data_IF_827457413732
#
_entry.id   IF_827457413732
#
_cell.length_a   1.000
_cell.length_b   1.000
_cell.length_c   1.000
_cell.angle_alpha   90.00
_cell.angle_beta   90.00
_cell.angle_gamma   90.00
#
_symmetry.space_group_name_H-M   'P 1'
#
loop_
_entity.id
_entity.type
_entity.pdbx_description
1 polymer ?
#
# COMPACT_ATOMS: atom_id res chain seq x y z
N UNK A 1 11.94 31.05 0.40
CA UNK A 1 11.86 32.11 1.46
C UNK A 1 11.72 31.49 3.09
N UNK A 2 11.88 31.93 4.53
CA UNK A 2 11.24 31.72 5.36
C UNK A 2 9.68 31.58 5.73
N UNK A 3 9.19 30.82 6.55
CA UNK A 3 7.96 30.42 6.91
C UNK A 3 7.37 32.10 6.81
N UNK A 4 7.88 32.99 7.93
CA UNK A 4 7.61 34.16 8.35
C UNK A 4 7.33 35.38 6.94
N UNK A 5 8.26 35.20 6.13
CA UNK A 5 7.96 35.65 4.69
C UNK A 5 7.04 35.02 3.96
N UNK A 6 6.63 34.17 4.06
CA UNK A 6 5.64 33.34 2.91
C UNK A 6 4.33 33.58 3.71
N UNK A 7 4.12 33.73 4.83
CA UNK A 7 3.18 34.33 5.57
C UNK A 7 2.77 35.87 5.41
N UNK A 8 3.37 36.32 5.79
CA UNK A 8 3.41 37.94 5.08
C UNK A 8 3.01 38.21 3.64
N UNK A 9 3.70 37.83 2.48
CA UNK A 9 3.45 37.76 1.38
C UNK A 9 2.20 37.04 0.80
N UNK A 10 1.94 36.35 1.73
CA UNK A 10 0.58 35.02 0.70
C UNK A 10 -0.87 35.46 1.47
N UNK A 11 -0.50 36.31 2.91
CA UNK A 11 -1.54 36.39 3.68
C UNK A 11 -2.20 35.21 4.34
N UNK A 12 -1.19 33.89 4.32
CA UNK A 12 -1.39 32.59 4.95
C UNK A 12 -0.46 32.02 6.67
N UNK A 13 -1.09 31.28 7.22
CA UNK A 13 -0.56 30.63 8.20
C UNK A 13 0.74 29.37 7.02
N UNK A 14 1.93 29.99 7.12
CA UNK A 14 2.97 29.23 6.78
C UNK A 14 3.17 28.03 7.46
N UNK A 15 3.18 28.19 8.78
CA UNK A 15 3.15 27.18 9.90
C UNK A 15 2.79 25.71 9.85
N UNK A 16 1.22 26.01 9.72
CA UNK A 16 0.08 25.24 9.53
C UNK A 16 0.27 25.12 8.19
N UNK A 17 0.27 25.19 6.82
CA UNK A 17 0.84 24.88 5.69
C UNK A 17 2.16 23.73 5.82
N UNK A 18 2.89 23.90 6.56
CA UNK A 18 4.09 23.25 6.61
C UNK A 18 3.63 22.05 7.45
N UNK A 19 2.52 21.90 8.15
CA UNK A 19 2.39 20.50 8.97
C UNK A 19 1.44 20.00 8.30
N UNK A 20 0.85 20.38 7.46
CA UNK A 20 -0.26 20.10 6.43
C UNK A 20 0.50 19.30 5.11
N UNK A 21 1.37 19.82 4.80
CA UNK A 21 2.18 19.47 3.50
C UNK A 21 3.07 17.90 3.89
N UNK A 22 3.45 18.31 5.41
CA UNK A 22 4.35 17.31 5.96
C UNK A 22 3.36 15.88 6.49
N UNK A 23 2.23 15.78 6.75
CA UNK A 23 1.08 14.91 7.13
C UNK A 23 1.04 14.73 5.80
N UNK A 24 0.36 15.08 4.59
CA UNK A 24 -0.08 14.77 3.56
C UNK A 24 0.78 13.73 2.83
N UNK A 25 2.54 14.36 3.35
CA UNK A 25 3.48 13.65 2.27
C UNK A 25 3.80 12.14 3.17
N UNK A 26 3.20 12.06 4.57
CA UNK A 26 3.76 10.85 5.00
C UNK A 26 2.98 10.34 5.11
N UNK A 27 1.40 10.69 4.83
CA UNK A 27 0.31 9.68 5.44
C UNK A 27 0.03 9.49 3.54
N UNK A 28 -0.20 10.10 2.96
CA UNK A 28 -0.56 9.29 1.67
C UNK A 28 0.69 9.24 0.41
N UNK A 29 1.49 9.41 0.86
CA UNK A 29 2.58 9.39 -0.21
C UNK A 29 2.56 10.61 -1.15
N UNK A 30 1.53 10.68 -1.81
CA UNK A 30 1.31 11.61 -3.17
C UNK A 30 -0.26 12.02 -2.87
N UNK A 31 0.03 13.49 -2.92
CA UNK A 31 -1.41 14.19 -2.78
C UNK A 31 -1.20 15.51 -3.56
N UNK A 32 -2.29 15.77 -4.38
CA UNK A 32 -2.33 16.69 -5.64
C UNK A 32 -2.42 17.87 -4.37
N UNK A 33 -1.95 19.01 -5.08
CA UNK A 33 -2.21 21.00 -4.10
C UNK A 33 -3.71 20.82 -4.01
N UNK A 34 -4.66 20.30 -5.41
CA UNK A 34 -6.11 20.55 -5.25
C UNK A 34 -6.74 19.62 -4.23
N UNK A 35 -6.21 18.91 -3.98
CA UNK A 35 -7.00 17.56 -3.17
C UNK A 35 -6.27 17.92 -1.56
N UNK A 36 -4.99 18.40 -1.39
CA UNK A 36 -4.64 19.38 0.03
C UNK A 36 -5.39 20.41 0.03
N UNK A 37 -5.65 21.37 -0.61
CA UNK A 37 -6.29 22.45 -0.06
C UNK A 37 -7.97 22.17 -0.11
N UNK A 38 -8.73 20.98 -0.20
CA UNK A 38 -9.82 20.80 -0.14
C UNK A 38 -10.07 20.22 1.21
N UNK A 39 -9.21 19.67 1.33
CA UNK A 39 -8.88 18.67 3.01
C UNK A 39 -8.29 19.60 3.99
N UNK A 40 -7.49 20.80 3.29
CA UNK A 40 -7.36 22.28 4.26
C UNK A 40 -8.40 23.07 4.69
N UNK A 41 -9.25 23.26 3.52
CA UNK A 41 -10.01 23.98 3.56
C UNK A 41 -11.47 23.64 4.42
N UNK A 42 -11.59 22.13 4.34
CA UNK A 42 -12.75 21.29 5.31
C UNK A 42 -12.42 21.30 6.42
N UNK A 43 -11.01 21.29 6.72
CA UNK A 43 -10.58 20.94 8.54
C UNK A 43 -10.32 22.00 9.17
N UNK A 44 -10.56 23.44 7.88
CA UNK A 44 -10.23 24.96 8.70
C UNK A 44 -11.22 25.93 8.13
N UNK A 45 -13.09 25.68 8.14
CA UNK A 45 -13.85 26.26 7.42
C UNK A 45 -13.62 28.29 7.72
N UNK A 46 -12.81 28.28 9.04
CA UNK A 46 -12.95 29.75 9.88
C UNK A 46 -11.38 30.42 8.88
N UNK A 47 -11.01 29.52 8.14
CA UNK A 47 -9.10 30.54 7.63
C UNK A 47 -8.87 29.25 6.11
N UNK A 48 -9.95 29.42 5.42
CA UNK A 48 -10.18 28.68 4.25
C UNK A 48 -8.48 29.74 3.31
N UNK A 49 -7.71 28.66 2.39
CA UNK A 49 -7.06 29.28 1.77
C UNK A 49 -7.31 29.23 0.09
N UNK A 50 -6.88 30.03 -0.65
CA UNK A 50 -7.24 30.02 -2.17
C UNK A 50 -6.32 29.42 -2.76
N UNK A 51 -6.36 29.64 -4.16
CA UNK A 51 -5.53 28.77 -5.08
C UNK A 51 -3.82 29.28 -5.21
N UNK A 52 -4.47 30.45 -5.04
CA UNK A 52 -2.63 31.40 -5.15
C UNK A 52 -2.30 31.13 -4.19
N UNK A 53 -3.16 31.39 -2.72
CA UNK A 53 -2.25 30.87 -1.19
C UNK A 53 -1.48 29.70 -1.86
N UNK A 54 -1.73 28.39 -1.71
CA UNK A 54 -1.51 27.14 -1.58
C UNK A 54 -0.45 27.34 -2.67
N UNK A 55 -0.77 27.47 -4.23
CA UNK A 55 0.59 27.60 -4.92
C UNK A 55 1.92 28.14 -4.41
N UNK A 56 1.68 29.62 -3.70
CA UNK A 56 2.66 30.82 -3.41
C UNK A 56 3.42 30.00 -1.99
N UNK A 57 3.17 29.43 -1.14
CA UNK A 57 3.16 28.64 -0.49
C UNK A 57 4.42 27.60 -0.69
N UNK A 58 3.74 26.68 -1.77
CA UNK A 58 4.01 25.58 -2.51
C UNK A 58 5.56 25.76 -3.10
N UNK A 59 5.39 26.67 -4.14
CA UNK A 59 6.58 27.23 -4.98
C UNK A 59 7.76 27.86 -4.18
N UNK A 60 7.57 28.12 -2.70
CA UNK A 60 8.59 28.64 -2.21
C UNK A 60 8.85 28.63 -0.91
N UNK A 61 8.13 27.32 -0.54
CA UNK A 61 9.25 26.59 0.70
C UNK A 61 9.13 25.31 0.79
N UNK A 62 10.48 25.17 0.27
CA UNK A 62 11.27 23.24 0.39
C UNK A 62 11.32 22.72 1.87
N UNK A 63 10.23 21.79 1.51
CA UNK A 63 9.93 20.98 3.38
C UNK A 63 10.85 19.48 3.09
N UNK A 64 10.53 18.84 3.60
CA UNK A 64 11.02 17.46 3.71
C UNK A 64 10.00 16.45 2.72
N UNK A 65 9.24 16.68 1.38
CA UNK A 65 8.35 16.30 0.86
C UNK A 65 8.84 17.18 -0.72
N UNK A 66 8.63 16.45 -1.88
CA UNK A 66 9.12 17.04 -3.29
C UNK A 66 7.55 17.44 -3.71
N UNK A 67 7.69 18.86 -4.28
CA UNK A 67 6.64 19.15 -5.81
C UNK A 67 6.63 18.61 -6.86
N UNK A 68 5.75 17.86 -7.58
CA UNK A 68 6.26 17.19 -8.67
C UNK A 68 5.13 16.99 -9.51
N UNK A 69 5.71 18.08 -11.00
CA UNK A 69 4.16 17.64 -11.88
C UNK A 69 4.26 16.50 -13.01
N UNK A 70 3.58 15.61 -12.48
CA UNK A 70 3.24 14.81 -13.35
C UNK A 70 3.54 14.64 -15.16
N UNK A 71 3.34 16.02 -15.68
CA UNK A 71 3.82 16.41 -17.14
C UNK A 71 5.57 16.44 -16.99
N UNK A 72 5.94 16.63 -16.50
CA UNK A 72 7.68 16.81 -16.06
C UNK A 72 8.72 15.20 -16.37
N UNK A 73 7.22 14.14 -15.68
CA UNK A 73 7.90 13.04 -15.98
C UNK A 73 7.44 12.20 -16.82
N UNK A 74 6.40 12.07 -17.25
CA UNK A 74 5.64 11.29 -18.12
C UNK A 74 5.17 12.33 -19.70
N UNK A 75 5.97 11.98 -20.46
CA UNK A 75 5.60 12.33 -21.82
C UNK A 75 4.37 12.43 -22.53
N UNK A 76 3.30 11.26 -22.42
CA UNK A 76 1.91 10.95 -22.94
C UNK A 76 1.09 11.85 -21.94
N UNK A 77 1.19 12.46 -20.87
CA UNK A 77 0.28 13.30 -19.83
C UNK A 77 -0.19 14.76 -20.64
N UNK A 78 -1.15 15.05 -20.57
CA UNK A 78 -1.68 16.63 -21.09
C UNK A 78 -0.91 17.27 -20.01
N UNK A 79 -0.52 18.71 -20.16
CA UNK A 79 0.06 19.46 -19.11
C UNK A 79 -1.13 19.60 -17.90
N UNK A 80 -0.22 19.29 -17.21
CA UNK A 80 -1.14 19.47 -15.64
C UNK A 80 -1.17 21.04 -15.41
N UNK A 81 -2.25 21.45 -15.04
CA UNK A 81 -2.68 22.68 -14.02
C UNK A 81 -1.95 22.69 -13.07
N UNK A 82 -1.48 24.16 -12.64
CA UNK A 82 -0.44 23.89 -11.40
C UNK A 82 -1.04 23.48 -10.04
N UNK A 83 -1.88 23.34 -10.08
CA UNK A 83 -3.18 22.97 -9.18
C UNK A 83 -2.80 21.56 -8.99
N UNK A 84 -2.55 20.56 -10.47
CA UNK A 84 -2.29 19.33 -10.33
C UNK A 84 -1.15 18.29 -9.68
N UNK A 85 -0.30 19.55 -9.49
CA UNK A 85 1.70 19.14 -8.79
C UNK A 85 1.14 18.25 -7.49
N UNK A 86 1.60 17.69 -7.07
CA UNK A 86 1.64 16.88 -6.29
C UNK A 86 2.79 16.82 -5.06
N UNK A 87 2.37 17.06 -3.90
CA UNK A 87 2.99 16.44 -2.91
C UNK A 87 3.41 15.18 -2.72
N UNK A 88 4.56 15.31 -2.49
CA UNK A 88 5.10 13.92 -3.04
C UNK A 88 6.19 13.18 -2.00
N UNK A 89 6.24 12.39 -1.18
CA UNK A 89 6.98 11.85 0.02
C UNK A 89 8.52 11.97 -0.50
N UNK A 90 9.53 12.12 -0.07
CA UNK A 90 10.95 12.33 -0.66
C UNK A 90 11.22 10.92 -0.68
N UNK A 91 11.08 9.31 0.21
CA UNK A 91 11.18 8.17 0.03
C UNK A 91 10.56 7.87 -1.49
N UNK A 92 9.52 7.98 -1.83
CA UNK A 92 9.62 7.87 -3.15
C UNK A 92 9.95 8.24 -4.60
N UNK A 93 10.56 9.08 -4.36
CA UNK A 93 11.26 10.01 -5.53
C UNK A 93 13.21 10.11 -4.77
N UNK A 94 13.58 9.43 -4.45
CA UNK A 94 14.63 9.20 -3.75
C UNK A 94 15.99 9.13 -4.76
N UNK A 95 16.86 10.17 -4.69
CA UNK A 95 18.12 10.06 -5.99
C UNK A 95 17.17 10.91 -7.07
N UNK A 96 16.36 11.33 -7.42
CA UNK A 96 15.52 11.11 -8.83
C UNK A 96 15.16 10.06 -9.17
N UNK A 97 14.93 8.95 -8.77
CA UNK A 97 14.43 7.98 -9.40
C UNK A 97 12.80 7.82 -8.77
N UNK A 98 12.38 7.51 -9.86
CA UNK A 98 10.66 8.02 -9.88
C UNK A 98 10.01 6.72 -9.28
N UNK A 99 10.64 4.88 -9.43
CA UNK A 99 9.98 4.33 -9.70
C UNK A 99 8.57 3.89 -8.68
N UNK A 100 9.12 4.45 -7.06
CA UNK A 100 8.30 4.37 -5.63
C UNK A 100 7.10 5.30 -6.10
N UNK A 101 7.28 5.96 -6.86
CA UNK A 101 6.30 7.27 -7.29
C UNK A 101 5.57 6.45 -8.13
N UNK A 102 6.18 5.72 -9.30
CA UNK A 102 5.10 4.86 -10.14
C UNK A 102 4.25 4.22 -9.92
N UNK A 103 4.85 3.25 -9.27
CA UNK A 103 4.47 1.86 -8.34
C UNK A 103 3.13 2.37 -7.29
N UNK A 104 3.38 3.77 -6.49
CA UNK A 104 2.50 4.03 -5.52
C UNK A 104 1.21 4.41 -6.23
N UNK A 105 1.27 5.53 -7.61
CA UNK A 105 0.53 5.67 -8.30
C UNK A 105 -0.71 4.96 -8.72
N UNK A 106 0.24 3.79 -9.39
CA UNK A 106 -0.69 2.87 -10.16
C UNK A 106 -1.28 2.34 -9.04
N UNK A 107 -0.78 1.86 -8.11
CA UNK A 107 -1.85 1.30 -7.07
C UNK A 107 -2.74 2.20 -6.29
N UNK A 108 -2.24 3.51 -6.35
CA UNK A 108 -3.39 4.59 -5.59
C UNK A 108 -4.88 4.20 -6.28
N UNK A 109 -4.49 4.64 -8.09
CA UNK A 109 -5.38 4.67 -8.90
C UNK A 109 -6.66 5.40 -8.30
N UNK A 110 -7.84 5.06 -8.71
CA UNK A 110 -9.07 6.05 -8.49
C UNK A 110 -9.90 5.62 -7.35
N UNK A 111 -8.98 5.14 -6.57
CA UNK A 111 -8.94 5.20 -4.54
C UNK A 111 -9.27 6.53 -4.66
N UNK A 112 -10.65 6.60 -3.71
CA UNK A 112 -10.80 7.67 -2.69
C UNK A 112 -9.50 8.20 -1.74
N UNK A 113 -9.57 8.99 -1.17
CA UNK A 113 -8.54 9.64 0.21
C UNK A 113 -9.61 9.09 1.49
N UNK A 114 -9.05 8.52 1.84
CA UNK A 114 -9.15 8.18 3.74
C UNK A 114 -8.76 9.39 4.27
N UNK A 115 -9.87 10.61 5.03
CA UNK A 115 -10.26 11.64 5.27
C UNK A 115 -10.36 11.83 7.03
N UNK A 116 -8.81 11.69 7.69
CA UNK A 116 -9.06 11.46 9.19
C UNK A 116 -9.07 12.75 9.98
N UNK A 117 -9.57 12.59 11.21
CA UNK A 117 -9.84 14.52 11.84
C UNK A 117 -8.94 14.81 11.96
N UNK A 118 -8.75 16.31 11.60
CA UNK A 118 -7.72 17.05 11.48
C UNK A 118 -6.41 16.86 12.32
N UNK A 119 -6.48 16.66 13.92
CA UNK A 119 -6.02 16.23 15.06
C UNK A 119 -5.30 14.95 14.62
N UNK A 120 -5.86 14.16 13.98
CA UNK A 120 -5.46 12.47 13.57
C UNK A 120 -4.30 12.77 12.38
N UNK A 121 -5.05 13.60 11.77
CA UNK A 121 -4.29 13.45 10.28
C UNK A 121 -2.45 14.39 10.55
N UNK A 122 -2.95 15.26 11.33
CA UNK A 122 -1.49 16.12 11.68
C UNK A 122 -0.65 15.62 13.21
N UNK A 123 -0.55 14.11 13.11
CA UNK A 123 -0.01 13.85 14.10
C UNK A 123 1.03 13.18 13.18
N UNK A 124 0.43 12.88 11.77
CA UNK A 124 1.59 12.18 10.16
C UNK A 124 2.38 13.21 10.06
N UNK A 125 2.38 14.60 10.33
CA UNK A 125 3.60 15.85 10.82
C UNK A 125 4.92 15.25 11.17
N UNK A 126 5.00 14.59 12.14
CA UNK A 126 5.96 13.65 12.23
C UNK A 126 6.44 12.32 11.78
N UNK A 127 7.74 13.03 11.25
CA UNK A 127 7.56 11.33 10.23
C UNK A 127 8.13 10.00 11.11
N UNK A 128 7.39 9.73 12.46
CA UNK A 128 8.34 8.73 13.49
C UNK A 128 6.51 8.45 14.08
N UNK A 129 5.87 8.77 13.43
CA UNK A 129 4.49 8.51 13.83
C UNK A 129 4.26 7.53 13.49
N UNK A 130 3.54 6.84 13.92
CA UNK A 130 2.71 5.56 14.05
C UNK A 130 1.31 5.14 15.20
N UNK A 131 0.31 4.74 14.57
CA UNK A 131 -0.91 4.27 15.20
C UNK A 131 -0.89 3.33 16.68
N UNK A 132 -0.72 3.77 17.50
CA UNK A 132 -0.73 2.97 18.97
C UNK A 132 -1.90 2.35 18.88
N UNK A 133 -2.15 0.82 18.86
CA UNK A 133 -3.43 0.28 18.75
C UNK A 133 -2.99 -1.16 19.40
N UNK A 134 -3.65 -2.37 19.48
CA UNK A 134 -3.86 -3.76 19.75
C UNK A 134 -2.96 -4.83 18.86
N UNK A 135 -2.37 -3.84 17.64
CA UNK A 135 -2.09 -5.00 16.17
C UNK A 135 -0.17 -4.37 16.70
N UNK A 136 0.12 -2.86 16.97
CA UNK A 136 1.26 -2.38 17.30
C UNK A 136 2.23 -2.81 18.71
N UNK A 137 1.18 -3.05 19.85
CA UNK A 137 1.59 -3.59 20.62
C UNK A 137 1.76 -5.37 20.51
N UNK A 138 0.99 -5.75 20.13
CA UNK A 138 1.18 -7.47 20.07
C UNK A 138 2.39 -7.83 19.40
N UNK A 139 2.93 -6.70 17.94
CA UNK A 139 4.06 -6.56 17.42
C UNK A 139 5.24 -6.64 18.62
N UNK A 140 5.20 -5.35 19.27
CA UNK A 140 5.77 -5.14 20.00
C UNK A 140 6.24 -5.66 21.04
N UNK A 141 5.27 -6.78 21.64
CA UNK A 141 5.14 -7.39 22.35
C UNK A 141 6.05 -9.02 21.79
N UNK A 142 6.16 -9.38 21.05
CA UNK A 142 6.80 -10.02 20.03
C UNK A 142 8.22 -9.86 19.55
N UNK A 143 8.32 -8.77 19.58
CA UNK A 143 9.97 -7.90 19.22
C UNK A 143 10.53 -8.54 20.35
N UNK A 144 10.00 -7.88 21.78
CA UNK A 144 10.78 -7.74 22.97
C UNK A 144 11.01 -8.97 23.53
N UNK A 145 9.76 -9.94 23.60
CA UNK A 145 9.86 -11.06 24.13
C UNK A 145 9.96 -12.40 23.98
N UNK A 146 9.40 -12.61 22.26
CA UNK A 146 10.12 -13.72 21.89
C UNK A 146 11.30 -13.71 20.69
N UNK A 147 11.63 -12.42 20.16
CA UNK A 147 12.37 -11.95 19.06
C UNK A 147 13.53 -11.93 20.07
N UNK A 148 13.47 -11.26 21.26
CA UNK A 148 14.69 -10.37 21.91
C UNK A 148 16.12 -9.56 21.50
N UNK A 149 14.55 -8.76 20.85
CA UNK A 149 15.47 -7.26 19.94
C UNK A 149 15.89 -6.08 21.06
N UNK A 150 17.60 -6.24 20.68
CA UNK A 150 18.14 -4.61 21.49
C UNK A 150 17.42 -3.34 21.25
N UNK A 151 16.97 -3.40 19.93
CA UNK A 151 16.20 -2.15 20.13
C UNK A 151 14.84 -2.56 19.36
N UNK A 152 14.13 -3.15 20.38
CA UNK A 152 12.81 -3.20 19.66
C UNK A 152 11.68 -2.26 19.51
N UNK A 153 11.98 -0.85 20.20
CA UNK A 153 11.26 0.12 19.61
C UNK A 153 11.54 0.78 18.57
N UNK A 154 12.65 0.61 18.15
CA UNK A 154 13.20 1.26 16.66
C UNK A 154 12.70 -0.03 15.66
N UNK A 155 13.10 -1.01 15.83
CA UNK A 155 12.75 -2.22 15.17
C UNK A 155 11.14 -1.79 14.32
N UNK A 156 10.42 -1.86 15.63
CA UNK A 156 8.74 -1.40 15.16
C UNK A 156 8.30 -0.45 14.31
N UNK A 157 9.12 0.48 14.87
CA UNK A 157 9.06 1.59 14.06
C UNK A 157 9.26 1.56 12.38
N UNK A 158 10.54 0.88 12.23
CA UNK A 158 10.93 0.35 11.20
C UNK A 158 9.96 -0.04 10.32
N UNK A 159 9.67 -1.28 10.88
CA UNK A 159 8.73 -2.03 10.03
C UNK A 159 7.48 -1.45 9.85
N UNK A 160 6.98 -0.85 10.72
CA UNK A 160 5.24 0.11 10.54
C UNK A 160 5.69 1.24 9.61
N UNK A 161 7.00 2.17 9.24
CA UNK A 161 6.93 2.91 8.32
C UNK A 161 6.97 2.11 7.00
N UNK A 162 8.27 1.15 6.73
CA UNK A 162 7.72 0.04 5.65
C UNK A 162 6.87 -0.69 5.01
N UNK A 163 5.90 -0.99 5.95
CA UNK A 163 4.40 -1.35 5.45
C UNK A 163 4.17 0.27 4.81
N UNK A 164 4.01 1.12 5.78
CA UNK A 164 3.20 2.18 5.41
C UNK A 164 3.97 2.58 4.26
N UNK A 165 5.06 2.64 4.06
CA UNK A 165 5.51 3.31 2.06
C UNK A 165 5.49 2.01 1.06
N UNK A 166 5.90 1.10 1.17
CA UNK A 166 6.45 -0.11 0.28
C UNK A 166 5.34 -1.11 0.16
N UNK A 167 4.39 -1.03 1.12
CA UNK A 167 3.75 -2.48 1.43
C UNK A 167 4.05 -3.49 1.75
N UNK A 168 5.22 -3.82 2.36
CA UNK A 168 6.33 -4.50 2.80
C UNK A 168 5.41 -5.47 3.35
N UNK A 169 6.09 -6.77 2.89
CA UNK A 169 5.23 -8.04 2.62
C UNK A 169 5.68 -9.34 4.08
N UNK A 170 4.46 -10.26 4.12
CA UNK A 170 4.93 -11.20 4.77
C UNK A 170 5.81 -11.89 4.41
N UNK A 171 6.28 -11.91 2.63
CA UNK A 171 7.58 -12.61 2.69
C UNK A 171 8.89 -11.78 3.04
N UNK A 172 8.72 -10.40 2.57
CA UNK A 172 10.25 -9.68 3.06
C UNK A 172 10.66 -9.69 4.45
N UNK A 173 9.40 -9.81 5.48
CA UNK A 173 9.09 -9.88 6.96
C UNK A 173 10.16 -10.90 7.22
N UNK A 174 9.58 -12.28 6.31
CA UNK A 174 10.24 -13.06 6.11
C UNK A 174 11.81 -13.70 6.33
N UNK A 175 11.78 -12.83 5.55
CA UNK A 175 13.40 -12.73 4.98
C UNK A 175 13.95 -11.93 5.99
N UNK A 176 13.67 -11.16 6.41
CA UNK A 176 14.23 -10.03 6.99
C UNK A 176 14.28 -10.72 8.62
N UNK A 177 13.99 -11.22 8.89
CA UNK A 177 14.02 -11.84 10.05
C UNK A 177 15.03 -12.99 10.49
N UNK A 178 15.12 -14.48 9.23
CA UNK A 178 16.00 -14.85 8.74
C UNK A 178 17.53 -14.50 8.68
N UNK A 179 17.28 -12.94 8.23
CA UNK A 179 18.32 -12.57 7.72
C UNK A 179 19.34 -12.04 9.24
N UNK A 180 18.68 -11.34 9.89
CA UNK A 180 18.80 -10.36 11.22
C UNK A 180 18.96 -11.51 12.41
N UNK A 181 18.59 -12.32 12.59
CA UNK A 181 17.38 -13.47 13.33
C UNK A 181 18.09 -15.34 12.93
N UNK A 182 19.38 -15.21 12.25
CA UNK A 182 19.50 -16.57 12.03
C UNK A 182 19.28 -17.79 13.02
N UNK A 183 18.70 -18.87 12.79
CA UNK A 183 17.58 -19.79 13.49
C UNK A 183 17.01 -19.32 14.31
N UNK A 184 16.33 -18.32 14.14
CA UNK A 184 14.83 -18.05 14.65
C UNK A 184 13.74 -18.69 14.41
N UNK A 185 12.94 -19.56 14.80
CA UNK A 185 11.78 -20.62 14.45
C UNK A 185 10.82 -19.30 14.29
N UNK A 186 10.34 -19.31 12.87
CA UNK A 186 9.15 -18.27 12.43
C UNK A 186 8.02 -18.95 12.87
N UNK A 187 7.27 -19.34 13.80
CA UNK A 187 5.89 -20.17 13.90
C UNK A 187 4.98 -19.22 13.13
N UNK A 188 3.57 -19.91 12.97
CA UNK A 188 1.91 -19.13 12.21
C UNK A 188 1.69 -18.80 13.21
N UNK A 189 2.07 -18.58 14.54
CA UNK A 189 1.65 -17.34 15.59
C UNK A 189 2.30 -15.83 15.08
N UNK A 190 3.47 -16.15 15.08
CA UNK A 190 3.95 -14.75 14.57
C UNK A 190 3.36 -14.08 13.25
N UNK A 191 3.52 -15.12 12.44
CA UNK A 191 2.98 -15.05 11.11
C UNK A 191 1.56 -14.17 11.09
N UNK A 192 0.77 -14.84 11.83
CA UNK A 192 -0.60 -13.94 12.35
C UNK A 192 -0.08 -12.70 13.03
N UNK A 193 0.54 -12.89 13.64
CA UNK A 193 0.79 -11.05 14.58
C UNK A 193 1.06 -9.88 13.58
N UNK A 194 1.70 -10.26 12.58
CA UNK A 194 2.79 -10.07 11.56
C UNK A 194 1.50 -9.53 10.52
N UNK A 195 0.61 -10.33 9.97
CA UNK A 195 -0.01 -10.08 9.38
C UNK A 195 -1.38 -8.73 9.69
N UNK A 196 -1.44 -9.86 10.76
CA UNK A 196 -2.90 -8.28 11.52
C UNK A 196 -2.49 -6.73 11.89
N UNK A 197 -0.90 -6.68 12.09
CA UNK A 197 -0.24 -5.60 11.96
C UNK A 197 -0.51 -4.83 10.91
N UNK A 198 0.06 -5.67 9.58
CA UNK A 198 0.15 -5.23 8.51
C UNK A 198 -1.45 -4.57 7.52
N UNK A 199 -2.55 -5.07 8.16
CA UNK A 199 -3.92 -5.22 7.94
C UNK A 199 -4.16 -4.40 7.94
N UNK A 200 -3.80 -3.63 9.12
CA UNK A 200 -4.26 -2.80 10.28
C UNK A 200 -3.58 -1.28 10.12
N UNK A 201 -2.53 -1.17 9.48
CA UNK A 201 -1.53 -0.01 9.02
C UNK A 201 -2.30 0.34 8.34
N UNK A 202 -2.09 2.20 8.00
CA UNK A 202 -2.57 2.90 6.87
C UNK A 202 -1.37 2.67 5.68
N UNK A 203 -1.31 2.58 4.88
CA UNK A 203 -0.79 2.84 3.45
C UNK A 203 -0.94 3.69 2.51
N UNK A 204 -0.02 3.95 1.77
CA UNK A 204 0.32 5.32 1.31
C UNK A 204 -0.32 5.16 -0.55
N UNK A 205 -0.50 3.16 -0.71
CA UNK A 205 -0.98 3.02 -1.98
C UNK A 205 -2.34 2.88 -2.33
N UNK A 206 -3.02 2.64 -0.63
CA UNK A 206 -4.14 3.14 -0.34
C UNK A 206 -4.71 4.43 0.01
N UNK A 207 -4.24 5.19 -0.03
CA UNK A 207 -4.56 6.35 -0.04
C UNK A 207 -4.88 6.86 1.69
N UNK A 208 -4.00 6.35 2.65
CA UNK A 208 -4.27 5.99 3.71
C UNK A 208 -5.60 5.66 4.64
N UNK A 209 -6.37 4.97 3.97
CA UNK A 209 -6.65 3.38 3.93
C UNK A 209 -6.03 2.40 4.75
N UNK A 210 -6.20 1.49 5.83
CA UNK A 210 -5.54 0.23 6.83
C UNK A 210 -6.11 -0.89 5.16
N UNK A 211 -5.80 -2.08 4.63
CA UNK A 211 -6.33 -2.80 3.79
C UNK A 211 -7.63 -3.25 4.36
N UNK A 212 -7.80 -3.40 5.92
CA UNK A 212 -9.15 -4.16 6.39
C UNK A 212 -10.14 -2.80 6.05
N UNK A 213 -9.98 -1.44 6.07
CA UNK A 213 -10.91 -0.64 6.14
C UNK A 213 -10.79 -0.36 4.43
N UNK A 214 -10.43 -0.54 3.69
CA UNK A 214 -10.47 -0.48 2.23
C UNK A 214 -11.21 -2.07 1.62
N UNK A 215 -11.01 -3.26 2.17
CA UNK A 215 -11.57 -4.16 2.36
C UNK A 215 -13.24 -4.00 2.60
N UNK A 216 -13.74 -3.68 3.94
CA UNK A 216 -15.12 -3.33 4.01
C UNK A 216 -15.35 -2.17 3.31
N UNK A 217 -14.66 -0.80 2.62
CA UNK A 217 -15.60 -0.13 1.86
C UNK A 217 -16.09 -0.66 0.80
N UNK A 218 -15.34 -1.80 0.34
CA UNK A 218 -15.93 -2.42 -1.19
C UNK A 218 -16.73 -3.42 -1.30
N UNK A 219 -16.26 -4.50 0.07
CA UNK A 219 -17.16 -5.72 0.19
C UNK A 219 -17.70 -5.46 1.45
N UNK A 220 -18.91 -4.90 1.67
CA UNK A 220 -19.30 -4.77 3.16
C UNK A 220 -19.82 -6.00 3.37
N UNK A 221 -19.93 -7.11 3.01
CA UNK A 221 -21.21 -8.06 2.92
C UNK A 221 -20.37 -9.60 2.82
N UNK A 222 -18.94 -9.47 2.51
CA UNK A 222 -18.06 -10.57 2.42
C UNK A 222 -19.15 -11.24 0.96
N UNK A 223 -19.13 -10.62 0.24
CA UNK A 223 -20.30 -11.23 -0.77
C UNK A 223 -19.47 -12.16 -1.84
N UNK A 224 -17.55 -11.74 -1.74
CA UNK A 224 -16.90 -12.22 -3.18
C UNK A 224 -17.05 -13.57 -2.57
N UNK A 225 -16.96 -14.38 -3.79
CA UNK A 225 -17.63 -15.95 -3.45
C UNK A 225 -16.01 -16.28 -3.12
N UNK A 226 -15.76 -17.27 -1.88
CA UNK A 226 -14.88 -17.77 -1.05
C UNK A 226 -13.82 -18.95 -1.90
N UNK A 227 -14.64 -19.22 -3.24
CA UNK A 227 -14.16 -20.17 -4.52
C UNK A 227 -14.57 -19.66 -6.02
N UNK A 228 -13.68 -19.54 -6.93
CA UNK A 228 -13.89 -18.93 -7.83
C UNK A 228 -13.35 -20.52 -9.24
N UNK A 229 -14.25 -20.90 -10.33
CA UNK A 229 -13.68 -21.61 -11.10
C UNK A 229 -13.13 -20.93 -12.67
N UNK A 230 -12.40 -21.10 -13.77
CA UNK A 230 -12.55 -20.36 -14.95
C UNK A 230 -13.32 -21.25 -15.75
N UNK A 231 -13.93 -20.34 -16.82
CA UNK A 231 -14.83 -20.97 -17.67
C UNK A 231 -13.96 -21.78 -18.79
N UNK A 232 -14.48 -21.89 -19.75
CA UNK A 232 -13.26 -22.95 -20.94
C UNK A 232 -13.08 -21.38 -21.66
N UNK A 233 -13.92 -20.63 -21.89
CA UNK A 233 -12.99 -19.34 -22.94
C UNK A 233 -11.83 -18.92 -21.86
N UNK A 234 -11.43 -18.88 -20.56
CA UNK A 234 -10.70 -18.09 -19.71
C UNK A 234 -9.41 -19.07 -20.23
N UNK A 235 -9.49 -20.32 -19.97
CA UNK A 235 -8.40 -21.31 -20.13
C UNK A 235 -8.14 -21.62 -21.81
N UNK A 236 -8.77 -21.19 -22.53
CA UNK A 236 -8.07 -21.10 -23.95
C UNK A 236 -7.77 -19.76 -23.91
N UNK A 237 -7.98 -18.46 -23.55
CA UNK A 237 -7.15 -17.46 -23.36
C UNK A 237 -5.63 -17.43 -22.78
N UNK A 238 -5.63 -18.32 -21.84
CA UNK A 238 -4.22 -18.38 -21.19
C UNK A 238 -3.39 -19.68 -22.09
N UNK A 239 -3.83 -20.49 -22.69
CA UNK A 239 -3.53 -21.51 -23.25
C UNK A 239 -3.11 -20.98 -24.57
N UNK A 240 -4.06 -19.78 -25.33
CA UNK A 240 -3.19 -19.55 -26.78
C UNK A 240 -1.89 -18.22 -25.77
N UNK A 241 -1.78 -18.08 -24.92
CA UNK A 241 -1.10 -16.81 -24.29
C UNK A 241 -1.30 -15.75 -24.39
N UNK A 242 -2.53 -15.42 -25.44
CA UNK A 242 -3.76 -14.35 -25.29
C UNK A 242 -3.69 -13.36 -23.94
N UNK A 243 -3.57 -14.51 -22.84
CA UNK A 243 -3.78 -13.76 -21.49
C UNK A 243 -2.54 -14.47 -20.55
N UNK A 244 -1.55 -14.03 -20.25
CA UNK A 244 -0.20 -14.36 -19.75
C UNK A 244 -0.32 -14.59 -18.19
N UNK A 245 0.31 -15.93 -18.23
CA UNK A 245 -0.16 -16.55 -16.58
C UNK A 245 0.10 -15.94 -15.77
N UNK A 246 1.52 -15.67 -15.84
CA UNK A 246 2.14 -14.90 -14.89
C UNK A 246 1.71 -13.54 -14.48
N UNK A 247 1.71 -12.70 -15.13
CA UNK A 247 0.83 -11.35 -15.11
C UNK A 247 -0.21 -11.49 -14.43
N UNK A 248 -1.00 -12.73 -14.51
CA UNK A 248 -2.35 -12.69 -14.01
C UNK A 248 -2.10 -13.34 -12.37
N UNK A 249 -1.14 -13.91 -11.95
CA UNK A 249 -0.73 -14.18 -10.63
C UNK A 249 -0.24 -13.19 -10.04
N UNK A 250 0.76 -12.11 -10.19
CA UNK A 250 0.86 -11.18 -9.97
C UNK A 250 0.21 -9.81 -9.57
N UNK A 251 -1.23 -10.32 -10.25
CA UNK A 251 -2.62 -9.23 -10.50
C UNK A 251 -3.03 -9.76 -9.46
N UNK A 252 -3.14 -11.40 -9.20
CA UNK A 252 -4.13 -11.86 -8.30
C UNK A 252 -3.43 -11.98 -7.01
N UNK A 253 -2.20 -11.47 -6.81
CA UNK A 253 -1.11 -11.84 -5.62
C UNK A 253 -1.22 -9.92 -5.03
N UNK A 254 -1.31 -9.38 -6.09
CA UNK A 254 -1.79 -7.44 -6.21
C UNK A 254 -2.94 -7.08 -5.61
N UNK A 255 -4.17 -8.15 -5.54
CA UNK A 255 -5.56 -7.87 -5.23
C UNK A 255 -5.62 -7.83 -3.86
N UNK A 256 -6.62 -7.06 -3.45
CA UNK A 256 -6.92 -6.97 -1.90
C UNK A 256 -8.28 -8.01 -1.90
N UNK A 257 -8.08 -9.14 -2.08
CA UNK A 257 -9.50 -9.54 -1.72
C UNK A 257 -9.15 -11.46 -0.68
N UNK A 258 -9.75 -11.69 -0.22
CA UNK A 258 -9.48 -13.02 1.10
C UNK A 258 -8.31 -13.33 0.08
N UNK A 259 -7.23 -14.42 1.11
CA UNK A 259 -6.40 -15.15 0.80
C UNK A 259 -7.11 -16.60 -0.16
N UNK A 260 -8.12 -17.65 0.70
CA UNK A 260 -8.65 -18.31 0.10
C UNK A 260 -8.91 -17.70 -1.42
N UNK A 261 -9.93 -16.67 -1.54
CA UNK A 261 -10.13 -16.20 -2.74
C UNK A 261 -8.98 -16.26 -3.92
N UNK A 262 -7.62 -15.73 -3.53
CA UNK A 262 -6.52 -15.55 -3.69
C UNK A 262 -5.79 -17.25 -4.01
N UNK A 263 -5.57 -17.90 -3.49
CA UNK A 263 -5.22 -18.97 -3.38
C UNK A 263 -6.09 -20.21 -4.52
N UNK A 264 -7.22 -19.60 -4.68
CA UNK A 264 -8.28 -20.23 -5.48
C UNK A 264 -8.23 -19.91 -7.42
N UNK A 265 -7.84 -17.83 -6.99
CA UNK A 265 -7.46 -17.45 -8.45
C UNK A 265 -6.26 -18.21 -9.19
N UNK A 266 -5.52 -18.53 -8.18
CA UNK A 266 -3.93 -19.04 -8.74
C UNK A 266 -3.43 -20.03 -8.87
N UNK A 267 -5.05 -21.13 -8.15
CA UNK A 267 -4.79 -22.51 -8.04
C UNK A 267 -5.77 -22.81 -9.56
N UNK A 268 -6.77 -22.01 -10.11
CA UNK A 268 -7.06 -22.12 -11.40
C UNK A 268 -6.10 -22.20 -12.48
N UNK A 269 -5.10 -20.85 -12.25
CA UNK A 269 -4.42 -20.23 -13.44
C UNK A 269 -3.13 -21.74 -13.31
N UNK A 270 -2.95 -22.89 -12.17
CA UNK A 270 -2.15 -23.63 -12.01
C UNK A 270 -2.36 -24.75 -12.86
N UNK A 271 -4.17 -25.35 -12.76
CA UNK A 271 -4.87 -26.31 -13.30
C UNK A 271 -4.49 -26.55 -14.95
N UNK A 272 -4.21 -24.67 -15.02
CA UNK A 272 -3.52 -24.70 -16.95
C UNK A 272 -2.49 -25.16 -17.18
N UNK A 273 -1.58 -24.63 -16.19
CA UNK A 273 -0.05 -24.71 -16.67
C UNK A 273 0.51 -26.43 -16.24
N UNK A 274 -0.37 -27.27 -15.73
CA UNK A 274 -0.26 -28.80 -15.66
C UNK A 274 -1.14 -29.46 -16.51
N UNK A 275 -1.12 -30.45 -18.06
CA UNK A 275 -2.25 -30.53 -18.11
C UNK A 275 -2.85 -32.10 -17.39
N UNK A 276 -4.33 -32.10 -17.57
CA UNK A 276 -4.36 -32.85 -16.82
C UNK A 276 -3.76 -34.60 -16.27
N UNK A 277 -3.13 -35.28 -15.54
CA UNK A 277 -2.79 -36.25 -15.78
C UNK A 277 -3.41 -37.36 -16.77
N UNK A 278 -2.47 -38.29 -17.15
CA UNK A 278 -3.06 -38.88 -18.34
C UNK A 278 -3.20 -39.91 -17.72
N UNK A 279 -4.66 -40.75 -18.50
CA UNK A 279 -5.27 -41.83 -17.71
C UNK A 279 -4.55 -42.85 -16.53
N UNK A 280 -3.16 -43.15 -17.45
CA UNK A 280 -2.62 -44.00 -16.22
C UNK A 280 -1.30 -43.41 -15.51
N UNK A 281 -1.09 -42.20 -15.37
CA UNK A 281 -0.31 -41.47 -14.32
C UNK A 281 -0.76 -41.65 -12.95
N UNK A 282 0.41 -41.30 -12.31
CA UNK A 282 -0.58 -40.76 -10.53
C UNK A 282 -1.28 -39.81 -10.36
N UNK A 283 -1.98 -40.78 -9.99
CA UNK A 283 -3.22 -40.02 -9.35
C UNK A 283 -2.88 -38.40 -8.35
N UNK A 284 -2.82 -37.18 -8.52
CA UNK A 284 -2.72 -36.10 -8.16
C UNK A 284 -2.97 -35.96 -6.25
N UNK A 285 -4.21 -36.70 -6.09
CA UNK A 285 -4.48 -36.82 -4.84
C UNK A 285 -3.54 -37.38 -3.75
N UNK A 286 -2.55 -38.05 -4.05
CA UNK A 286 -1.32 -38.79 -3.60
C UNK A 286 -1.87 -40.22 -2.99
N UNK A 287 -2.85 -40.47 -3.22
CA UNK A 287 -3.63 -42.18 -3.28
C UNK A 287 -2.36 -43.16 -3.51
N UNK A 288 -1.72 -43.13 -5.05
CA UNK A 288 -0.58 -43.62 -5.24
C UNK A 288 -1.44 -44.96 -6.37
N UNK A 289 -2.49 -44.36 -6.83
CA UNK A 289 -3.22 -45.25 -7.29
C UNK A 289 -3.02 -44.57 -8.98
N UNK A 290 -2.80 -44.80 -10.50
CA UNK A 290 -3.64 -44.70 -11.59
C UNK A 290 -4.66 -43.46 -11.43
N UNK A 291 -4.41 -42.24 -12.25
CA UNK A 291 -5.80 -41.30 -12.30
C UNK A 291 -6.90 -42.02 -12.59
N UNK A 292 -6.94 -42.96 -13.46
CA UNK A 292 -8.74 -43.24 -13.84
C UNK A 292 -8.85 -44.67 -13.09
N UNK A 293 -7.92 -45.14 -12.22
CA UNK A 293 -8.67 -45.92 -10.87
C UNK A 293 -9.21 -45.04 -9.57
N UNK A 294 -8.68 -43.49 -9.52
CA UNK A 294 -8.84 -42.97 -8.26
C UNK A 294 -9.92 -41.70 -8.86
N UNK A 295 -9.23 -40.53 -9.06
CA UNK A 295 -10.27 -38.95 -9.18
C UNK A 295 -10.44 -38.86 -10.66
N UNK A 296 -9.38 -39.66 -12.17
CA UNK A 296 -10.25 -40.04 -13.08
C UNK A 296 -11.82 -40.75 -13.94
N UNK A 297 -12.27 -41.14 -12.65
CA UNK A 297 -13.06 -42.51 -12.68
C UNK A 297 -14.25 -42.57 -13.92
#
# INVERSE_FOLDING_TARGET
MTLKEISIQYGVDAKRLKTYFQAFSNFYGICSLKKAMQIINRQNPEQKITKEQILGFADNYNGDWKIVSPYEIYTDIPYTTPLQREIVNKILVFYNDYGGYHYTRALQSDKDFYIPSRDELLKYADKKYFEENQYTHAFAQFLEKQLHANDWQRKLLEIVLDIRADNFDTQDFIDTIDQEYPGFDITQQVIDIYVNLHNNTRLMVNRGYTPNELFRKYDPDDDLPKTVSFGPGIYSLIQSDEMIADELIECFEAMNISQDLKRTLISEIHKVKRPDPGRNDPCPCGSGKKYKKCCGG
#
